data_IF_831686559741
#
_entry.id   IF_831686559741
#
_cell.length_a   1.000
_cell.length_b   1.000
_cell.length_c   1.000
_cell.angle_alpha   90.00
_cell.angle_beta   90.00
_cell.angle_gamma   90.00
#
_symmetry.space_group_name_H-M   'P 1'
#
loop_
_entity.id
_entity.type
_entity.pdbx_description
1 polymer ?
#
# COMPACT_ATOMS: atom_id res chain seq x y z
N UNK A 1 -8.87 16.83 8.44
CA UNK A 1 -9.16 15.90 8.55
C UNK A 1 -7.13 15.40 8.61
N UNK A 2 -6.53 16.46 7.08
CA UNK A 2 -5.60 15.91 6.93
C UNK A 2 -4.68 16.10 7.99
N UNK A 3 -4.76 16.75 9.51
CA UNK A 3 -3.79 17.36 10.60
C UNK A 3 -3.95 16.13 11.60
N UNK A 4 -5.34 15.15 11.83
CA UNK A 4 -5.36 14.34 12.61
C UNK A 4 -5.02 13.10 12.56
N UNK A 5 -4.51 12.88 10.93
CA UNK A 5 -3.85 11.81 10.59
C UNK A 5 -2.01 12.18 11.01
N UNK A 6 -1.62 13.11 11.03
CA UNK A 6 -0.27 13.63 11.64
C UNK A 6 -0.35 13.03 12.96
N UNK A 7 -1.12 13.18 14.02
CA UNK A 7 -1.28 12.53 15.13
C UNK A 7 -1.30 11.79 15.42
N UNK A 8 -2.29 10.49 15.04
CA UNK A 8 -2.14 9.64 15.36
C UNK A 8 -1.39 8.61 14.17
N UNK A 9 -0.75 9.11 13.67
CA UNK A 9 0.19 8.04 12.32
C UNK A 9 1.81 8.21 13.32
N UNK A 10 1.99 9.29 14.13
CA UNK A 10 3.08 9.87 14.61
C UNK A 10 3.38 9.03 16.46
N UNK A 11 1.86 8.97 16.72
CA UNK A 11 1.97 8.55 17.84
C UNK A 11 1.09 7.32 17.86
N UNK A 12 1.31 6.55 19.34
CA UNK A 12 0.88 5.35 19.39
C UNK A 12 -0.82 5.86 19.80
N UNK A 13 -1.93 5.11 18.90
CA UNK A 13 -3.29 5.35 19.20
C UNK A 13 -3.60 5.61 20.96
N UNK A 14 -3.13 5.07 21.84
CA UNK A 14 -3.71 4.94 22.93
C UNK A 14 -3.08 6.50 23.86
N UNK A 15 -1.60 6.73 22.89
CA UNK A 15 -1.48 7.75 23.63
C UNK A 15 -1.62 9.47 22.98
N UNK A 16 -2.45 9.75 22.46
CA UNK A 16 -3.52 10.76 21.64
C UNK A 16 -4.91 11.21 22.34
N UNK A 17 -5.32 11.50 23.06
CA UNK A 17 -6.61 12.08 23.22
C UNK A 17 -7.13 13.04 22.48
N UNK A 18 -8.37 13.18 21.67
CA UNK A 18 -9.12 13.97 20.58
C UNK A 18 -8.91 15.86 20.90
N UNK A 19 -8.48 15.73 22.33
CA UNK A 19 -8.14 17.06 22.61
C UNK A 19 -6.81 17.79 22.43
N UNK A 20 -5.72 17.06 22.28
CA UNK A 20 -4.67 16.88 21.35
C UNK A 20 -4.40 17.54 20.19
N UNK A 21 -5.24 16.31 19.35
CA UNK A 21 -5.63 16.65 17.84
C UNK A 21 -6.14 17.86 17.73
N UNK A 22 -7.39 18.53 18.33
CA UNK A 22 -7.59 19.64 18.23
C UNK A 22 -6.78 21.26 17.94
N UNK A 23 -5.99 20.59 19.11
CA UNK A 23 -5.24 21.67 19.35
C UNK A 23 -3.69 21.93 18.44
N UNK A 24 -3.55 20.40 18.27
CA UNK A 24 -2.59 20.35 17.08
C UNK A 24 -3.27 21.12 15.65
N UNK A 25 -4.54 20.93 15.14
CA UNK A 25 -5.13 21.51 14.36
C UNK A 25 -5.69 23.29 14.60
N UNK A 26 -5.28 24.00 15.75
CA UNK A 26 -6.19 25.00 15.68
C UNK A 26 -7.66 25.08 15.70
N UNK A 27 -8.31 23.81 15.95
CA UNK A 27 -9.52 23.73 15.76
C UNK A 27 -10.19 24.61 17.30
N UNK A 28 -11.14 24.40 17.29
CA UNK A 28 -12.27 24.95 18.49
C UNK A 28 -12.64 23.22 19.30
N UNK A 29 -12.12 23.39 20.78
CA UNK A 29 -12.64 22.42 21.77
C UNK A 29 -14.39 21.65 21.35
N UNK A 30 -14.04 20.53 21.30
CA UNK A 30 -15.11 19.91 20.54
C UNK A 30 -15.88 19.77 19.31
N UNK A 31 -15.14 20.63 18.56
CA UNK A 31 -15.08 20.40 17.16
C UNK A 31 -15.14 18.92 16.62
N UNK A 32 -13.88 18.18 16.99
CA UNK A 32 -13.89 16.61 16.59
C UNK A 32 -14.47 15.83 17.11
N UNK A 33 -15.35 16.01 18.54
CA UNK A 33 -16.52 15.35 19.21
C UNK A 33 -17.44 15.64 18.86
N UNK A 34 -18.20 16.31 17.60
CA UNK A 34 -19.20 16.74 16.81
C UNK A 34 -19.63 15.86 15.76
N UNK A 35 -18.00 15.61 15.18
CA UNK A 35 -17.87 14.67 13.84
C UNK A 35 -17.45 13.97 14.09
N UNK A 36 -17.27 12.99 15.14
CA UNK A 36 -16.39 12.06 15.68
C UNK A 36 -16.74 12.00 17.07
N UNK A 37 -18.01 11.22 17.04
CA UNK A 37 -18.01 10.81 18.80
C UNK A 37 -17.22 10.18 19.39
N UNK A 38 -16.65 9.20 18.68
CA UNK A 38 -15.26 8.48 19.58
C UNK A 38 -13.83 8.58 18.36
N UNK A 39 -12.81 8.77 19.42
CA UNK A 39 -11.69 8.88 18.79
C UNK A 39 -11.25 7.66 18.16
N UNK A 40 -12.15 6.16 18.02
CA UNK A 40 -12.17 5.06 17.74
C UNK A 40 -12.91 5.16 16.40
N UNK A 41 -13.89 6.20 15.74
CA UNK A 41 -14.76 6.58 14.64
C UNK A 41 -13.62 7.31 13.92
N UNK A 42 -12.96 8.02 14.02
CA UNK A 42 -11.68 9.08 13.36
C UNK A 42 -10.81 8.07 13.26
N UNK A 43 -10.45 7.20 14.12
CA UNK A 43 -9.08 6.11 13.64
C UNK A 43 -9.78 5.51 12.52
N UNK A 44 -10.92 4.99 12.46
CA UNK A 44 -11.36 4.45 11.69
C UNK A 44 -11.59 4.71 10.10
N UNK A 45 -12.26 6.08 9.99
CA UNK A 45 -12.23 6.76 8.92
C UNK A 45 -10.74 7.01 8.40
N UNK A 46 -9.72 7.59 9.05
CA UNK A 46 -8.59 7.32 8.69
C UNK A 46 -7.94 6.08 8.02
N UNK A 47 -7.88 5.09 9.02
CA UNK A 47 -7.53 4.01 7.99
C UNK A 47 -8.64 3.57 6.77
N UNK A 48 -9.65 3.66 7.05
CA UNK A 48 -9.97 3.21 5.18
C UNK A 48 -10.03 4.11 4.64
N UNK A 49 -9.72 5.61 4.71
CA UNK A 49 -9.10 6.57 3.44
C UNK A 49 -7.85 6.33 3.09
N UNK A 50 -7.37 6.39 3.74
CA UNK A 50 -5.50 6.31 3.90
C UNK A 50 -5.23 4.83 3.79
N UNK A 51 -5.87 3.90 4.38
CA UNK A 51 -4.74 2.15 3.88
C UNK A 51 -6.22 1.72 2.88
N UNK A 52 -7.40 1.68 3.65
CA UNK A 52 -8.13 0.24 2.88
C UNK A 52 -8.53 0.51 1.30
N UNK A 53 -8.88 2.24 1.10
CA UNK A 53 -9.36 2.58 -0.09
C UNK A 53 -8.22 3.20 -0.96
N UNK A 54 -6.99 3.20 -0.49
CA UNK A 54 -5.62 3.12 -1.25
C UNK A 54 -5.26 1.89 -1.91
N UNK A 55 -5.03 1.06 -0.92
CA UNK A 55 -4.84 -0.41 -1.33
C UNK A 55 -6.13 -0.80 -2.34
N UNK A 56 -7.37 -0.63 -2.75
CA UNK A 56 -8.34 -0.95 -3.35
C UNK A 56 -8.04 -1.32 -4.53
N UNK A 57 -7.88 -1.82 -5.53
CA UNK A 57 -6.75 -2.11 -6.57
C UNK A 57 -8.45 -1.60 -7.67
N UNK A 58 -9.46 -1.92 -7.44
CA UNK A 58 -10.54 -1.63 -8.30
C UNK A 58 -11.02 0.20 -8.32
N UNK A 59 -10.00 1.26 -7.74
CA UNK A 59 -10.23 2.29 -7.53
C UNK A 59 -8.26 2.35 -8.24
N UNK A 60 -7.40 1.79 -7.80
CA UNK A 60 -6.55 1.69 -8.29
C UNK A 60 -5.54 2.26 -9.79
N UNK A 61 -6.02 0.50 -9.88
CA UNK A 61 -5.83 0.00 -11.25
C UNK A 61 -6.81 -0.25 -12.59
N UNK A 62 -7.61 1.22 -12.24
CA UNK A 62 -8.61 0.86 -13.04
C UNK A 62 -8.12 0.75 -15.05
N UNK A 63 -8.80 0.05 -16.17
CA UNK A 63 -8.44 -0.64 -16.89
C UNK A 63 -6.74 -0.92 -17.57
N UNK A 64 -6.15 -1.34 -16.26
CA UNK A 64 -4.77 -2.14 -15.89
C UNK A 64 -5.05 -3.42 -17.03
N UNK A 65 -6.21 -4.61 -16.95
CA UNK A 65 -6.23 -5.55 -17.49
C UNK A 65 -6.07 -6.14 -19.16
N UNK A 66 -5.97 -4.75 -19.49
CA UNK A 66 -5.62 -4.63 -21.18
C UNK A 66 -3.81 -4.13 -21.39
N UNK A 67 -3.61 -3.78 -20.29
CA UNK A 67 -1.94 -4.13 -20.70
C UNK A 67 -1.18 -5.12 -20.58
N UNK A 68 0.39 -5.14 -21.28
CA UNK A 68 1.31 -5.81 -21.26
C UNK A 68 1.75 -6.37 -19.75
N UNK A 69 2.52 -7.23 -19.78
CA UNK A 69 2.88 -7.60 -17.85
C UNK A 69 4.01 -6.70 -18.12
N UNK A 70 5.11 -6.07 -18.61
CA UNK A 70 5.67 -5.17 -18.76
C UNK A 70 5.19 -3.97 -18.62
N UNK A 71 3.82 -3.48 -19.09
CA UNK A 71 3.48 -2.49 -18.85
C UNK A 71 2.72 -2.11 -17.66
N UNK A 72 2.07 -3.11 -17.36
CA UNK A 72 1.30 -3.29 -15.82
C UNK A 72 2.32 -3.05 -14.44
N UNK A 73 3.77 -4.16 -14.96
CA UNK A 73 4.74 -3.40 -13.99
C UNK A 73 5.20 -2.26 -13.46
N UNK A 74 5.56 -1.41 -15.14
CA UNK A 74 5.74 -0.09 -14.54
C UNK A 74 4.62 1.02 -14.17
N UNK A 75 3.34 0.82 -14.33
CA UNK A 75 2.33 1.32 -13.71
C UNK A 75 2.25 0.84 -12.19
N UNK A 76 2.39 -0.43 -11.79
CA UNK A 76 1.93 -0.71 -10.73
C UNK A 76 3.03 -0.06 -9.78
N UNK A 77 4.27 0.13 -9.97
CA UNK A 77 5.31 0.94 -9.57
C UNK A 77 5.01 2.32 -9.30
N UNK A 78 4.71 3.14 -10.65
CA UNK A 78 4.29 4.35 -10.49
C UNK A 78 2.83 4.63 -9.57
N UNK A 79 2.50 3.65 -9.17
CA UNK A 79 1.02 3.90 -8.37
C UNK A 79 1.63 3.65 -6.68
N UNK A 80 2.67 2.23 -6.27
CA UNK A 80 3.30 2.91 -5.29
C UNK A 80 4.17 3.91 -5.09
N UNK A 81 4.80 4.73 -5.87
CA UNK A 81 4.99 5.97 -6.14
C UNK A 81 4.60 7.40 -5.54
N UNK A 82 3.36 7.06 -5.90
CA UNK A 82 2.30 7.98 -5.89
C UNK A 82 1.90 7.75 -4.14
N UNK A 83 1.66 6.76 -4.24
CA UNK A 83 0.87 6.38 -2.32
C UNK A 83 2.26 6.86 -1.67
N UNK A 84 3.17 6.61 -1.75
CA UNK A 84 4.55 7.20 -0.99
C UNK A 84 4.95 8.44 -1.08
N UNK A 85 4.65 9.17 -2.25
CA UNK A 85 5.09 10.27 -2.42
C UNK A 85 3.43 11.01 -1.59
N UNK A 86 2.76 10.88 -1.38
CA UNK A 86 1.21 11.35 -0.91
C UNK A 86 2.02 10.99 0.76
N UNK A 87 2.08 10.07 1.48
CA UNK A 87 2.33 9.65 2.46
C UNK A 87 3.52 10.51 3.28
N UNK A 88 4.18 10.96 2.16
CA UNK A 88 5.60 11.78 2.39
C UNK A 88 5.04 13.25 3.11
N UNK A 89 4.02 13.67 2.29
CA UNK A 89 3.30 15.03 2.08
C UNK A 89 2.94 15.58 3.93
N UNK A 90 2.28 14.16 4.33
CA UNK A 90 2.01 14.52 5.82
C UNK A 90 3.24 13.90 7.00
N UNK A 91 4.69 13.51 6.76
CA UNK A 91 5.32 13.64 7.39
C UNK A 91 5.93 14.89 7.96
N UNK A 92 5.65 15.28 9.19
CA UNK A 92 6.72 16.18 9.92
C UNK A 92 8.07 16.50 9.35
N UNK A 93 8.59 17.28 8.94
CA UNK A 93 10.18 17.67 8.56
C UNK A 93 10.86 17.23 9.78
N UNK A 94 10.70 17.59 11.05
CA UNK A 94 11.48 16.60 12.14
C UNK A 94 10.87 15.19 12.76
N UNK A 95 9.95 14.68 11.99
CA UNK A 95 9.67 13.30 12.23
C UNK A 95 10.83 12.30 12.24
N UNK A 96 11.30 11.34 13.39
CA UNK A 96 11.94 10.59 13.49
C UNK A 96 11.66 9.07 12.84
N UNK A 97 10.88 9.40 11.53
CA UNK A 97 10.23 8.28 11.00
C UNK A 97 10.03 8.42 9.35
N UNK A 98 9.94 7.78 8.65
CA UNK A 98 9.77 7.88 7.22
C UNK A 98 8.62 6.75 6.57
N UNK A 99 8.15 6.97 5.59
CA UNK A 99 6.27 7.16 5.14
C UNK A 99 6.38 5.42 5.33
N UNK A 100 6.82 4.76 5.18
CA UNK A 100 6.81 3.56 5.38
C UNK A 100 6.59 2.81 6.36
N UNK A 101 8.15 3.51 7.16
CA UNK A 101 7.72 3.03 8.68
C UNK A 101 5.96 3.18 9.71
N UNK A 102 6.00 4.92 8.75
CA UNK A 102 4.53 5.46 9.58
C UNK A 102 3.21 4.46 8.88
N UNK A 103 3.77 4.31 7.38
CA UNK A 103 2.21 3.34 7.01
C UNK A 103 2.33 1.87 7.77
N UNK A 104 3.23 1.21 7.80
CA UNK A 104 3.28 -0.13 8.64
C UNK A 104 2.87 0.04 10.32
N UNK A 105 3.56 1.70 10.63
CA UNK A 105 2.81 1.63 12.22
C UNK A 105 1.38 1.58 12.43
N UNK A 106 0.58 2.59 11.21
CA UNK A 106 -1.24 2.76 11.06
C UNK A 106 -1.31 0.92 11.00
N UNK A 107 -0.82 0.04 10.15
CA UNK A 107 -1.39 -1.24 9.67
C UNK A 107 -1.69 -1.99 11.28
N UNK A 108 -0.20 -2.24 11.78
CA UNK A 108 -0.14 -2.28 12.91
C UNK A 108 -1.35 -1.83 14.65
N UNK A 109 -1.26 -0.46 14.02
CA UNK A 109 -2.89 0.10 15.21
C UNK A 109 -3.68 -0.29 14.26
N UNK A 110 -4.31 -0.06 13.38
CA UNK A 110 -5.30 -0.75 12.55
C UNK A 110 -5.65 -1.92 13.17
N UNK A 111 -5.03 -2.93 12.95
CA UNK A 111 -4.57 -4.85 13.64
C UNK A 111 -5.70 -4.64 15.15
N UNK A 112 -5.24 -3.99 15.70
CA UNK A 112 -5.33 -3.69 17.22
C UNK A 112 -6.54 -3.26 17.37
N UNK A 113 -6.73 -2.24 16.93
CA UNK A 113 -7.39 -1.06 17.03
C UNK A 113 -8.92 -0.91 16.01
N UNK A 114 -8.73 -1.45 14.76
CA UNK A 114 -10.18 -1.39 14.06
C UNK A 114 -10.65 -2.73 14.21
N UNK A 115 -12.20 -2.49 14.20
CA UNK A 115 -13.15 -4.14 14.38
C UNK A 115 -13.02 -4.48 12.95
N UNK A 116 -12.56 -5.64 13.01
CA UNK A 116 -12.95 -6.81 11.93
C UNK A 116 -11.39 -6.24 10.73
N UNK A 117 -10.43 -5.42 11.44
CA UNK A 117 -9.48 -5.11 10.34
C UNK A 117 -8.50 -6.49 8.91
N UNK A 118 -8.33 -7.29 9.59
CA UNK A 118 -7.79 -8.45 9.08
C UNK A 118 -8.54 -9.28 8.42
N UNK A 119 -10.18 -8.98 8.46
CA UNK A 119 -11.18 -9.22 7.53
C UNK A 119 -10.84 -8.84 5.96
N UNK A 120 -11.08 -6.85 6.31
CA UNK A 120 -11.17 -5.97 5.56
C UNK A 120 -9.75 -6.26 4.90
N UNK A 121 -8.75 -6.33 5.43
CA UNK A 121 -7.22 -6.61 4.26
C UNK A 121 -7.12 -7.87 3.65
N UNK A 122 -8.03 -8.53 4.19
CA UNK A 122 -7.59 -10.14 3.46
C UNK A 122 -8.73 -9.80 1.82
N UNK A 123 -9.84 -9.24 1.90
CA UNK A 123 -10.80 -9.13 1.04
C UNK A 123 -9.86 -8.23 -0.25
N UNK A 124 -9.06 -7.06 0.51
CA UNK A 124 -8.25 -5.87 -0.33
C UNK A 124 -6.90 -6.72 -1.10
N UNK A 125 -6.21 -7.85 -0.16
CA UNK A 125 -5.10 -8.76 -0.88
C UNK A 125 -5.82 -9.54 -1.87
N UNK A 126 -6.83 -10.24 -1.36
CA UNK A 126 -7.55 -10.90 -2.57
C UNK A 126 -7.83 -10.43 -3.51
N UNK A 127 -8.31 -9.49 -3.98
CA UNK A 127 -8.17 -8.55 -4.96
C UNK A 127 -7.52 -8.29 -6.20
N UNK A 128 -6.51 -7.87 -4.75
CA UNK A 128 -5.15 -7.44 -5.76
C UNK A 128 -4.29 -8.96 -6.08
N UNK A 129 -4.14 -10.08 -5.83
CA UNK A 129 -3.89 -11.08 -6.07
C UNK A 129 -4.62 -11.99 -7.08
N UNK A 130 -5.81 -11.43 -7.43
CA UNK A 130 -6.60 -12.18 -8.48
C UNK A 130 -6.17 -11.29 -9.80
N UNK A 131 -5.83 -9.87 -9.38
CA UNK A 131 -5.77 -9.34 -10.49
C UNK A 131 -4.08 -9.44 -11.13
N UNK A 132 -3.58 -9.67 -10.30
CA UNK A 132 -2.19 -9.71 -10.75
C UNK A 132 -2.15 -11.29 -11.54
N UNK A 133 -2.65 -12.44 -11.14
CA UNK A 133 -2.95 -13.80 -12.00
C UNK A 133 -3.81 -12.98 -13.49
N UNK A 134 -5.07 -12.89 -13.07
CA UNK A 134 -4.93 -12.31 -14.78
C UNK A 134 -4.20 -11.42 -15.74
N UNK A 135 -3.67 -10.84 -15.00
CA UNK A 135 -2.22 -10.17 -16.12
C UNK A 135 -1.69 -11.00 -16.40
N UNK A 136 -1.03 -11.44 -15.83
CA UNK A 136 -0.16 -12.91 -15.99
C UNK A 136 -1.07 -13.92 -16.89
N UNK A 137 -1.68 -14.68 -16.77
CA UNK A 137 -2.44 -15.46 -17.75
C UNK A 137 -2.72 -14.59 -18.99
N UNK A 138 -3.03 -13.14 -19.36
CA UNK A 138 -2.76 -12.19 -20.20
C UNK A 138 -1.93 -12.22 -21.16
N UNK A 139 -0.42 -12.11 -19.82
CA UNK A 139 0.29 -12.68 -20.76
C UNK A 139 0.78 -13.66 -21.15
N UNK A 140 0.37 -15.01 -20.62
CA UNK A 140 0.79 -16.04 -21.49
C UNK A 140 0.29 -16.16 -22.58
N UNK A 141 -1.06 -15.97 -22.38
CA UNK A 141 -1.81 -16.33 -23.77
C UNK A 141 -1.24 -15.39 -24.88
N UNK A 142 -0.81 -13.85 -24.67
CA UNK A 142 -0.26 -13.42 -26.05
C UNK A 142 1.40 -14.05 -26.32
N UNK A 143 1.54 -15.01 -25.50
CA UNK A 143 2.87 -15.12 -25.63
C UNK A 143 3.94 -14.46 -25.06
N UNK A 144 4.22 -13.28 -24.49
CA UNK A 144 5.11 -12.88 -23.75
C UNK A 144 5.41 -13.05 -22.39
N UNK A 145 5.02 -14.44 -21.91
CA UNK A 145 5.26 -15.14 -20.71
C UNK A 145 5.03 -16.35 -21.22
N UNK A 146 6.18 -17.37 -20.47
CA UNK A 146 6.14 -18.96 -20.95
C UNK A 146 5.03 -19.64 -20.18
N UNK A 147 4.29 -20.52 -21.00
CA UNK A 147 3.37 -21.44 -20.12
C UNK A 147 3.03 -22.59 -19.21
N UNK A 148 4.58 -22.50 -18.82
CA UNK A 148 5.14 -23.19 -17.67
C UNK A 148 5.34 -23.22 -16.44
N UNK A 149 5.09 -21.64 -16.54
CA UNK A 149 4.37 -20.85 -14.55
C UNK A 149 2.93 -20.78 -14.27
N UNK A 150 2.89 -21.55 -13.09
CA UNK A 150 1.99 -21.04 -12.48
C UNK A 150 1.28 -19.61 -12.08
N UNK A 151 0.54 -18.77 -12.88
CA UNK A 151 0.02 -17.89 -12.32
C UNK A 151 0.01 -17.05 -10.87
N UNK A 152 -0.60 -17.82 -10.04
CA UNK A 152 -0.93 -17.64 -9.13
C UNK A 152 0.39 -17.85 -8.05
N UNK A 153 1.03 -18.38 -8.20
CA UNK A 153 2.22 -18.77 -7.51
C UNK A 153 3.32 -17.31 -7.46
N UNK A 154 3.46 -17.05 -9.20
CA UNK A 154 4.05 -15.78 -9.74
C UNK A 154 3.42 -14.34 -9.24
N UNK A 155 2.37 -14.29 -9.10
CA UNK A 155 1.19 -13.04 -8.53
C UNK A 155 1.78 -13.22 -6.82
N UNK A 156 2.25 -13.87 -6.40
CA UNK A 156 2.61 -14.01 -4.95
C UNK A 156 3.95 -13.41 -4.84
N UNK A 157 4.75 -14.08 -5.37
CA UNK A 157 6.12 -13.36 -5.87
C UNK A 157 6.35 -12.19 -5.69
N UNK A 158 5.82 -11.30 -6.82
CA UNK A 158 5.70 -10.27 -7.10
C UNK A 158 5.40 -9.43 -5.51
N UNK A 159 4.09 -10.23 -4.90
CA UNK A 159 3.79 -9.46 -3.84
C UNK A 159 4.45 -9.51 -2.35
N UNK A 160 5.25 -10.83 -2.12
CA UNK A 160 6.15 -10.91 -1.26
C UNK A 160 7.76 -10.18 -1.33
N UNK A 161 7.83 -9.91 -3.20
CA UNK A 161 8.81 -9.06 -2.95
C UNK A 161 8.62 -7.48 -2.47
N UNK A 162 7.59 -7.14 -3.08
CA UNK A 162 7.34 -5.76 -2.06
C UNK A 162 6.94 -5.81 -0.73
N UNK A 163 6.66 -6.83 -0.39
CA UNK A 163 6.16 -6.66 1.49
C UNK A 163 7.58 -6.61 2.35
N UNK A 164 8.41 -7.69 1.62
CA UNK A 164 9.84 -8.12 1.82
C UNK A 164 10.80 -6.58 1.86
N UNK A 165 10.60 -5.86 1.14
CA UNK A 165 11.60 -5.21 0.20
C UNK A 165 10.82 -3.55 1.23
N UNK A 166 9.71 -3.42 1.27
CA UNK A 166 9.24 -2.79 2.23
C UNK A 166 9.12 -2.55 3.73
N UNK A 167 9.27 -3.70 4.17
CA UNK A 167 9.92 -3.63 5.37
C UNK A 167 11.39 -3.19 5.75
N UNK A 168 12.31 -4.26 5.05
CA UNK A 168 13.45 -3.94 4.75
C UNK A 168 13.75 -2.33 5.29
N UNK A 169 13.08 -1.56 4.00
CA UNK A 169 13.61 -0.42 3.14
C UNK A 169 12.96 0.45 5.03
N UNK A 170 11.68 0.16 5.20
CA UNK A 170 10.73 1.09 6.66
C UNK A 170 11.97 0.86 7.97
N UNK A 171 12.77 -0.24 7.85
CA UNK A 171 13.84 -0.09 8.90
C UNK A 171 15.37 0.89 8.58
N UNK A 172 14.99 1.31 7.63
CA UNK A 172 16.64 2.46 7.26
C UNK A 172 15.74 3.59 6.90
N UNK A 173 15.88 3.70 5.52
CA UNK A 173 14.95 5.41 4.61
C UNK A 173 14.03 5.48 4.20
N UNK A 174 13.01 4.27 4.39
CA UNK A 174 11.91 4.14 3.76
C UNK A 174 12.41 3.60 2.33
N UNK A 175 10.78 2.87 1.51
CA UNK A 175 10.70 2.30 0.31
C UNK A 175 11.97 3.12 -0.92
N UNK A 176 12.73 2.27 -1.09
CA UNK A 176 13.50 2.22 -2.78
C UNK A 176 12.76 2.19 -3.56
N UNK A 177 12.17 3.01 -4.50
CA UNK A 177 10.98 2.56 -4.94
C UNK A 177 12.05 2.39 -6.53
N UNK A 178 13.30 2.93 -6.89
CA UNK A 178 13.90 2.14 -8.40
C UNK A 178 14.26 0.97 -7.40
N UNK A 179 14.76 0.50 -6.48
CA UNK A 179 15.36 -0.96 -5.97
C UNK A 179 13.91 -1.97 -6.93
N UNK A 180 12.63 -1.47 -6.15
CA UNK A 180 11.64 -2.50 -5.86
C UNK A 180 11.31 -2.31 -7.97
N UNK A 181 10.99 -1.90 -8.41
CA UNK A 181 11.31 -1.98 -9.81
C UNK A 181 12.14 -2.24 -10.22
N UNK A 182 13.45 -2.50 -9.61
CA UNK A 182 14.50 -3.17 -10.50
C UNK A 182 14.27 -5.03 -10.22
N UNK A 183 13.81 -5.15 -9.02
CA UNK A 183 13.38 -6.76 -8.35
C UNK A 183 12.06 -7.25 -9.14
N UNK A 184 10.98 -6.61 -9.39
CA UNK A 184 10.24 -6.76 -10.17
C UNK A 184 10.23 -7.05 -11.94
N UNK A 185 11.48 -6.46 -12.22
CA UNK A 185 11.35 -6.45 -13.86
C UNK A 185 12.64 -7.72 -13.55
N UNK A 186 13.80 -8.56 -12.74
CA UNK A 186 13.91 -9.50 -12.39
C UNK A 186 13.70 -10.30 -12.38
N UNK A 187 11.81 -10.16 -11.52
CA UNK A 187 10.49 -11.78 -11.85
C UNK A 187 10.74 -11.90 -13.51
N UNK A 188 10.02 -10.26 -13.94
CA UNK A 188 9.51 -10.55 -15.42
C UNK A 188 10.57 -11.03 -15.97
N UNK A 189 11.73 -10.54 -16.36
CA UNK A 189 12.51 -11.24 -17.00
C UNK A 189 13.07 -12.80 -17.58
N UNK A 190 12.70 -13.27 -15.69
CA UNK A 190 13.02 -15.01 -15.26
C UNK A 190 11.52 -15.42 -16.35
N UNK A 191 10.40 -15.09 -16.52
CA UNK A 191 9.65 -15.85 -17.35
C UNK A 191 9.24 -15.70 -18.81
N UNK A 192 10.30 -14.48 -19.58
CA UNK A 192 10.24 -14.38 -20.50
C UNK A 192 10.50 -15.46 -21.40
N UNK A 193 10.21 -16.42 -22.17
CA UNK A 193 10.54 -17.56 -23.26
C UNK A 193 11.96 -16.59 -23.59
N UNK A 194 13.01 -17.06 -23.69
CA UNK A 194 14.14 -17.10 -24.29
C UNK A 194 13.89 -18.51 -25.09
N UNK A 195 13.57 -18.10 -26.34
CA UNK A 195 13.23 -19.00 -27.76
C UNK A 195 15.01 -19.27 -27.29
N UNK A 196 15.65 -20.50 -27.12
CA UNK A 196 16.71 -21.00 -27.70
C UNK A 196 17.49 -20.85 -28.87
N UNK A 197 18.56 -20.28 -30.12
CA UNK A 197 18.36 -20.13 -31.02
C UNK A 197 18.24 -21.75 -31.84
N UNK A 198 17.73 -22.27 -32.79
CA UNK A 198 17.59 -23.54 -33.22
C UNK A 198 19.14 -23.46 -34.08
#
# INVERSE_FOLDING_TARGET
LVGSEMCIRDMEYNMVPLKDIEQSLNLSRGCMSYHYPTKQELFMDVIDQYILRKQDVDNKMQNSESLSLHDFINYYIDNVKRTMDYLYQFILPNANTNGTRAYMSLILQAEKFYPNFTKETTIVTQKELLLWERILKHAQEKGEIGTQYNCKNIAKQFKYVYFGQSYNDALVNGLNIPLLKEQFMFIYLSLIHISEPT
#
